data_IF_445739300912
#
_entry.id   IF_445739300912
#
_cell.length_a   1.000
_cell.length_b   1.000
_cell.length_c   1.000
_cell.angle_alpha   90.00
_cell.angle_beta   90.00
_cell.angle_gamma   90.00
#
_symmetry.space_group_name_H-M   'P 1'
#
loop_
_entity.id
_entity.type
_entity.pdbx_description
1 polymer ?
#
# COMPACT_ATOMS: atom_id res chain seq x y z
N UNK A 1 4.60 5.75 4.77
CA UNK A 1 3.53 4.74 5.22
C UNK A 1 2.02 5.41 6.50
N UNK A 2 2.37 6.37 7.21
CA UNK A 2 1.21 6.85 7.71
C UNK A 2 -0.25 7.35 6.86
N UNK A 3 0.18 7.84 5.82
CA UNK A 3 -1.10 8.30 4.99
C UNK A 3 -1.64 6.71 4.71
N UNK A 4 -1.18 5.70 4.09
CA UNK A 4 -1.99 4.10 3.88
C UNK A 4 -2.53 3.97 5.34
N UNK A 5 -2.41 3.82 5.95
CA UNK A 5 -2.81 3.05 7.42
C UNK A 5 -3.75 3.96 7.81
N UNK A 6 -3.60 5.04 8.06
CA UNK A 6 -5.25 6.16 8.12
C UNK A 6 -6.26 6.55 7.08
N UNK A 7 -5.51 5.79 5.89
CA UNK A 7 -6.80 6.12 4.56
C UNK A 7 -7.05 7.73 4.38
N UNK A 8 -5.24 8.42 4.60
CA UNK A 8 -6.00 10.29 4.84
C UNK A 8 -4.53 10.23 3.36
N UNK A 9 -5.23 11.77 2.86
CA UNK A 9 -3.99 11.99 1.59
C UNK A 9 -4.69 12.20 0.47
N UNK A 10 -3.78 11.62 -0.52
CA UNK A 10 -4.23 11.94 -1.55
C UNK A 10 -5.76 10.33 -2.54
N UNK A 11 -6.38 10.17 -1.50
CA UNK A 11 -7.12 8.97 -1.73
C UNK A 11 -8.88 9.57 -2.08
N UNK A 12 -9.24 9.77 -3.66
CA UNK A 12 -10.75 10.49 -3.64
C UNK A 12 -11.49 10.37 -2.50
N UNK A 13 -11.34 8.96 -1.76
CA UNK A 13 -12.48 8.56 -0.83
C UNK A 13 -12.18 9.69 0.28
N UNK A 14 -11.13 9.75 0.59
CA UNK A 14 -10.48 10.63 1.59
C UNK A 14 -10.81 12.54 1.72
N UNK A 15 -10.40 12.31 -0.07
CA UNK A 15 -10.80 13.95 -0.21
C UNK A 15 -11.91 14.13 -0.42
N UNK A 16 -12.66 13.63 -1.03
CA UNK A 16 -14.63 13.53 -1.30
C UNK A 16 -15.31 14.28 0.17
N UNK A 17 -14.56 13.22 1.22
CA UNK A 17 -15.28 13.29 2.55
C UNK A 17 -14.71 14.86 2.62
N UNK A 18 -13.99 15.36 2.86
CA UNK A 18 -12.98 16.52 3.38
C UNK A 18 -13.09 18.17 2.05
N UNK A 19 -14.43 17.56 1.41
CA UNK A 19 -15.21 18.42 0.17
C UNK A 19 -14.34 18.80 -0.82
N UNK A 20 -12.99 18.50 -1.26
CA UNK A 20 -11.61 18.59 -1.93
C UNK A 20 -11.99 17.65 -2.78
N UNK A 21 -12.74 16.79 -3.38
CA UNK A 21 -13.12 16.07 -4.67
C UNK A 21 -14.35 16.06 -4.64
N UNK A 22 -15.20 15.91 -6.02
CA UNK A 22 -16.67 15.51 -6.01
C UNK A 22 -17.61 14.86 -6.01
N UNK A 23 -16.25 13.77 -6.28
CA UNK A 23 -16.82 12.21 -5.93
C UNK A 23 -15.38 11.47 -5.04
N UNK A 24 -15.64 10.05 -4.69
CA UNK A 24 -14.66 9.25 -4.03
C UNK A 24 -14.55 8.40 -5.37
N UNK A 25 -14.82 7.98 -6.49
CA UNK A 25 -14.43 6.86 -7.54
C UNK A 25 -13.00 7.31 -7.79
N UNK A 26 -12.43 5.96 -7.80
CA UNK A 26 -10.78 5.60 -8.60
C UNK A 26 -10.79 6.35 -9.96
N UNK A 27 -9.46 7.20 -10.20
CA UNK A 27 -9.33 7.96 -11.13
C UNK A 27 -8.89 7.30 -12.25
N UNK A 28 -8.24 5.75 -12.09
CA UNK A 28 -7.54 5.02 -13.10
C UNK A 28 -8.82 3.29 -13.22
N UNK A 29 -9.55 3.52 -12.72
CA UNK A 29 -10.67 2.24 -12.88
C UNK A 29 -11.99 2.43 -12.81
N UNK A 30 -13.04 1.58 -12.90
CA UNK A 30 -14.39 2.10 -12.44
C UNK A 30 -14.80 1.63 -10.87
N UNK A 31 -13.66 1.19 -10.13
CA UNK A 31 -13.83 1.16 -8.47
C UNK A 31 -14.55 2.31 -7.90
N UNK A 32 -15.99 2.86 -7.62
CA UNK A 32 -16.36 3.43 -6.92
C UNK A 32 -15.74 4.08 -5.92
N UNK A 33 -14.88 3.67 -5.27
CA UNK A 33 -14.48 3.66 -4.12
C UNK A 33 -12.86 3.57 -4.23
N UNK A 34 -11.84 4.88 -3.96
CA UNK A 34 -10.83 5.16 -4.33
C UNK A 34 -10.18 5.02 -2.49
N UNK A 35 -10.20 4.20 -1.94
CA UNK A 35 -9.44 3.90 -0.64
C UNK A 35 -7.85 3.19 -1.03
N UNK A 36 -7.00 3.56 0.23
CA UNK A 36 -6.20 2.98 0.21
C UNK A 36 -5.74 1.70 0.15
N UNK A 37 -6.91 0.75 0.74
CA UNK A 37 -7.19 -0.79 0.42
C UNK A 37 -6.95 -0.82 -1.47
N UNK A 38 -7.95 -0.50 -1.86
CA UNK A 38 -7.69 -0.03 -2.97
C UNK A 38 -7.00 0.20 -3.67
N UNK A 39 -6.17 1.28 -3.63
CA UNK A 39 -4.99 1.95 -4.51
C UNK A 39 -3.77 0.59 -4.13
N UNK A 40 -3.57 0.61 -2.72
CA UNK A 40 -2.34 -0.72 -2.92
C UNK A 40 -2.52 -1.87 -2.85
N UNK A 41 -3.72 -2.49 -2.67
CA UNK A 41 -4.06 -3.85 -3.29
C UNK A 41 -4.65 -4.38 -4.65
N UNK A 42 -5.47 -3.52 -4.91
CA UNK A 42 -6.93 -4.03 -5.98
C UNK A 42 -6.72 -3.13 -7.13
N UNK A 43 -5.81 -1.69 -7.27
CA UNK A 43 -6.04 -1.23 -8.44
C UNK A 43 -5.27 -1.54 -9.50
N UNK A 44 -5.80 -1.46 -10.81
CA UNK A 44 -4.74 -2.20 -12.22
C UNK A 44 -3.80 -1.33 -12.25
N UNK A 45 -3.63 -0.23 -12.08
CA UNK A 45 -2.87 1.23 -11.81
C UNK A 45 -1.39 0.73 -11.45
N UNK A 46 -1.66 0.22 -10.22
CA UNK A 46 -0.61 0.18 -9.56
C UNK A 46 -0.12 -1.23 -9.58
N UNK A 47 -0.02 -1.87 -10.12
CA UNK A 47 0.14 -3.64 -10.47
C UNK A 47 1.59 -3.84 -11.00
N UNK A 48 2.37 -2.95 -11.48
CA UNK A 48 3.83 -2.86 -11.63
C UNK A 48 4.30 -3.44 -10.43
N UNK A 49 4.04 -1.98 -9.88
CA UNK A 49 4.80 -1.44 -8.32
C UNK A 49 4.45 -2.45 -6.87
N UNK A 50 3.61 -3.95 -7.27
CA UNK A 50 3.53 -4.77 -6.32
C UNK A 50 4.12 -6.06 -6.81
N UNK A 51 5.27 -6.03 -7.85
CA UNK A 51 5.92 -7.12 -8.85
C UNK A 51 7.08 -7.72 -7.72
N UNK A 52 7.55 -6.59 -6.93
CA UNK A 52 8.61 -7.35 -6.09
C UNK A 52 7.75 -8.13 -4.45
N UNK A 53 6.91 -7.15 -4.15
CA UNK A 53 6.49 -7.94 -2.92
C UNK A 53 5.95 -9.30 -3.45
N UNK A 54 4.93 -9.06 -4.93
CA UNK A 54 4.16 -10.46 -5.20
C UNK A 54 5.23 -11.44 -5.93
N UNK A 55 6.77 -10.97 -5.90
CA UNK A 55 7.72 -12.45 -6.18
C UNK A 55 7.85 -12.97 -4.86
N UNK A 56 8.02 -12.14 -3.66
CA UNK A 56 8.52 -12.24 -2.41
C UNK A 56 7.45 -13.32 -1.72
N UNK A 57 6.27 -13.01 -1.86
CA UNK A 57 4.98 -13.55 -1.26
C UNK A 57 4.99 -14.78 -1.96
N UNK A 58 5.20 -14.61 -3.42
CA UNK A 58 5.02 -16.08 -4.27
C UNK A 58 3.16 -16.04 -5.11
N UNK A 59 2.63 -14.69 -3.92
CA UNK A 59 1.25 -14.49 -4.55
C UNK A 59 1.09 -12.61 -4.35
N UNK A 60 -0.05 -12.81 -5.35
CA UNK A 60 -0.57 -11.03 -4.82
C UNK A 60 -0.97 -10.58 -3.72
N UNK A 61 -0.16 -9.41 -3.28
CA UNK A 61 -0.50 -8.96 -1.99
C UNK A 61 -1.67 -8.92 -1.78
N UNK A 62 -2.27 -8.82 -0.18
CA UNK A 62 -4.04 -8.91 -0.09
C UNK A 62 -3.65 -8.23 1.58
N UNK A 63 -4.83 -7.39 2.12
CA UNK A 63 -4.82 -6.66 3.61
C UNK A 63 -4.66 -7.50 4.65
N UNK A 64 -4.30 -9.18 4.21
CA UNK A 64 -4.57 -9.76 5.19
C UNK A 64 -2.89 -9.88 5.68
N UNK A 65 -1.87 -9.76 4.42
CA UNK A 65 -0.65 -9.90 4.79
C UNK A 65 0.23 -8.81 5.79
N UNK A 66 -0.98 -7.48 6.07
CA UNK A 66 -0.32 -6.76 6.55
C UNK A 66 0.02 -6.37 8.01
N UNK A 67 -0.55 -7.13 8.70
CA UNK A 67 -0.29 -7.93 9.71
C UNK A 67 1.57 -8.56 10.05
N UNK A 68 1.60 -9.64 9.53
CA UNK A 68 2.80 -10.54 9.34
C UNK A 68 3.67 -9.52 8.72
N UNK A 69 3.33 -8.23 7.87
CA UNK A 69 4.17 -8.15 6.96
C UNK A 69 4.83 -6.68 8.13
N UNK A 70 3.94 -5.65 8.79
CA UNK A 70 3.94 -4.79 9.47
C UNK A 70 4.64 -5.14 11.03
N UNK A 71 4.33 -6.56 11.67
CA UNK A 71 4.62 -6.80 13.16
C UNK A 71 5.62 -7.71 12.86
N UNK A 72 5.95 -8.15 11.69
CA UNK A 72 6.47 -9.30 11.64
C UNK A 72 5.89 -10.55 12.29
N UNK A 73 6.75 -11.90 12.75
CA UNK A 73 6.27 -12.75 12.77
C UNK A 73 5.71 -12.79 14.21
N UNK A 74 4.92 -13.82 14.66
CA UNK A 74 4.47 -14.05 16.57
C UNK A 74 5.66 -14.19 16.87
N UNK A 75 5.61 -14.36 18.13
CA UNK A 75 6.40 -14.91 19.06
C UNK A 75 6.53 -15.93 19.34
N UNK A 76 5.35 -16.84 19.42
CA UNK A 76 4.84 -18.11 19.54
C UNK A 76 5.63 -18.89 17.91
N UNK A 77 6.01 -18.43 16.59
CA UNK A 77 6.20 -19.04 15.75
C UNK A 77 7.44 -19.12 15.43
N UNK A 78 8.23 -18.47 16.19
CA UNK A 78 9.84 -18.01 16.42
C UNK A 78 10.13 -19.44 16.85
N UNK A 79 11.13 -20.37 15.85
CA UNK A 79 12.22 -20.76 16.19
C UNK A 79 12.89 -21.53 17.48
N UNK A 80 13.45 -22.14 17.81
CA UNK A 80 14.20 -22.65 19.28
C UNK A 80 15.88 -22.45 18.24
N UNK A 81 16.02 -22.96 16.99
CA UNK A 81 17.26 -22.89 16.47
C UNK A 81 18.01 -21.43 16.40
N UNK A 82 18.83 -20.73 17.07
CA UNK A 82 19.37 -19.39 16.40
C UNK A 82 19.24 -18.86 14.97
N UNK A 83 19.91 -20.30 14.00
CA UNK A 83 19.95 -19.37 13.09
C UNK A 83 18.36 -19.81 12.20
N UNK A 84 18.00 -20.36 12.24
CA UNK A 84 16.43 -20.30 11.80
C UNK A 84 15.76 -19.48 11.89
N UNK A 85 16.06 -18.91 12.93
CA UNK A 85 15.16 -17.59 13.74
C UNK A 85 15.78 -16.54 13.22
N UNK A 86 17.53 -16.50 13.02
CA UNK A 86 17.47 -15.32 12.18
C UNK A 86 17.40 -15.37 11.07
N UNK A 87 17.10 -16.27 10.22
CA UNK A 87 16.89 -16.69 8.91
C UNK A 87 15.22 -15.90 8.70
N UNK A 88 14.30 -16.62 9.92
CA UNK A 88 12.72 -15.87 9.72
C UNK A 88 13.03 -14.76 9.95
N UNK A 89 13.58 -13.84 10.96
CA UNK A 89 13.65 -12.64 11.00
C UNK A 89 14.27 -11.54 9.54
N UNK A 90 15.00 -12.05 9.36
CA UNK A 90 15.84 -11.68 8.04
C UNK A 90 14.57 -11.84 6.67
N UNK A 91 14.17 -12.75 6.57
CA UNK A 91 13.14 -12.65 5.93
C UNK A 91 11.39 -11.78 6.46
N UNK A 92 11.52 -11.41 7.56
CA UNK A 92 10.48 -10.77 7.60
C UNK A 92 10.89 -9.26 7.40
N UNK A 93 12.17 -8.66 7.71
CA UNK A 93 12.42 -7.22 7.65
C UNK A 93 12.33 -7.33 6.04
N UNK A 94 12.82 -8.47 5.13
CA UNK A 94 12.98 -7.65 3.55
C UNK A 94 11.51 -7.67 3.52
N UNK A 95 10.58 -8.60 3.66
CA UNK A 95 8.97 -8.18 3.45
C UNK A 95 8.62 -6.85 3.68
N UNK A 96 8.75 -6.48 5.08
CA UNK A 96 8.31 -5.25 5.27
C UNK A 96 9.41 -4.00 4.40
N UNK A 97 10.64 -4.15 4.16
CA UNK A 97 11.47 -3.49 3.15
C UNK A 97 10.45 -3.40 1.71
N UNK A 98 10.31 -4.36 1.16
CA UNK A 98 9.36 -4.61 -0.06
C UNK A 98 8.09 -3.68 0.16
N UNK A 99 7.52 -4.37 1.35
CA UNK A 99 6.30 -3.51 1.29
C UNK A 99 6.07 -1.96 1.55
N UNK A 100 7.11 -1.62 1.98
CA UNK A 100 7.81 0.24 2.23
C UNK A 100 7.47 0.48 0.98
N UNK A 101 8.79 0.27 0.47
CA UNK A 101 9.29 0.64 -1.08
C UNK A 101 8.14 0.92 -2.33
N UNK A 102 6.75 -0.05 -2.27
CA UNK A 102 6.00 -0.66 -2.62
C UNK A 102 5.06 0.59 -2.68
N UNK A 103 4.19 0.82 -0.75
CA UNK A 103 3.91 2.25 -0.51
C UNK A 103 4.29 3.31 -0.91
N UNK A 104 5.16 3.23 -0.70
CA UNK A 104 5.88 4.59 -1.01
C UNK A 104 5.86 5.08 -2.53
N UNK A 105 6.41 4.36 -3.24
CA UNK A 105 6.37 4.30 -4.67
C UNK A 105 4.81 4.77 -5.27
N UNK A 106 3.93 3.89 -4.88
CA UNK A 106 2.77 4.04 -5.22
C UNK A 106 1.92 5.94 -5.10
N UNK A 107 2.82 5.97 -3.46
CA UNK A 107 1.72 7.06 -3.08
C UNK A 107 2.79 8.56 -3.74
N UNK A 108 4.08 8.34 -3.61
CA UNK A 108 4.62 8.96 -4.24
C UNK A 108 4.15 9.24 -5.55
N UNK A 109 3.82 8.64 -6.68
CA UNK A 109 3.58 8.84 -7.93
C UNK A 109 1.39 9.21 -8.05
N UNK A 110 1.05 8.42 -7.04
CA UNK A 110 -0.17 8.91 -6.99
C UNK A 110 -0.48 10.56 -6.55
N UNK A 111 0.12 11.02 -5.27
CA UNK A 111 0.15 12.70 -4.89
C UNK A 111 0.56 13.10 -5.92
N UNK A 112 1.73 13.11 -6.81
CA UNK A 112 2.29 13.82 -7.59
C UNK A 112 0.87 14.53 -8.81
N UNK A 113 0.16 12.72 -9.10
CA UNK A 113 -1.10 12.99 -10.33
C UNK A 113 -2.00 13.60 -9.71
N UNK A 114 -2.57 13.68 -8.11
CA UNK A 114 -3.53 14.35 -7.50
C UNK A 114 -3.23 16.03 -7.71
N UNK A 115 -2.34 16.56 -7.55
CA UNK A 115 -1.78 17.25 -7.69
C UNK A 115 -1.77 18.49 -8.90
N UNK A 116 -0.96 17.49 -9.86
CA UNK A 116 -1.27 17.93 -11.27
C UNK A 116 -2.61 18.28 -11.95
N UNK A 117 -3.98 16.86 -11.51
CA UNK A 117 -5.51 17.28 -11.77
C UNK A 117 -5.99 18.36 -10.66
N UNK A 118 -5.93 18.93 -9.30
CA UNK A 118 -5.83 20.00 -8.65
C UNK A 118 -5.31 21.42 -9.59
N UNK A 119 -4.20 21.24 -9.54
CA UNK A 119 -3.46 22.63 -10.21
C UNK A 119 -4.67 22.85 -11.23
N UNK A 120 -5.00 21.74 -12.27
CA UNK A 120 -5.41 22.09 -13.23
C UNK A 120 -7.51 22.66 -13.13
N UNK A 121 -7.71 22.42 -11.96
CA UNK A 121 -9.22 22.70 -11.98
C UNK A 121 -9.41 23.93 -11.07
N UNK A 122 -8.36 24.50 -10.54
CA UNK A 122 -8.22 25.99 -10.36
C UNK A 122 -7.51 27.29 -10.97
N UNK A 123 -8.04 27.07 -12.18
CA UNK A 123 -7.61 27.72 -13.05
C UNK A 123 -8.68 28.00 -13.84
#
# INVERSE_FOLDING_TARGET
MTQALTGHGCFQHYLHRMGRAENQRCMHCPCASDTAEHTLFRCPQWEAHRADLRLRLGRKPAVGDMADILCGPRFEDLPMDPEEKSNLLIDADEMFRLFNAMVESILTAKEAEERLRQGRGNR
#
